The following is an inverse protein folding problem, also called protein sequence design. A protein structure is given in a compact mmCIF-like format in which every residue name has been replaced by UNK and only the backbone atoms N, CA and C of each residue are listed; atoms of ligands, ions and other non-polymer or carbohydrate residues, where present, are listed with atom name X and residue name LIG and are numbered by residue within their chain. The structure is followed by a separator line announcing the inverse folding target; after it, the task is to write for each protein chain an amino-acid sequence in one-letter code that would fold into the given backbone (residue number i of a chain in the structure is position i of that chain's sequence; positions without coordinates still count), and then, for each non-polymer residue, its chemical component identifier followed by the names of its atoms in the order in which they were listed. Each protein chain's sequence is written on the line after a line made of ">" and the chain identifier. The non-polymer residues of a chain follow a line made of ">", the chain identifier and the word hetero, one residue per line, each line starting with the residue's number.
data_IF_608248335386
#
_entry.id   IF_608248335386
#
_cell.length_a   1.000
_cell.length_b   1.000
_cell.length_c   1.000
_cell.angle_alpha   90.00
_cell.angle_beta   90.00
_cell.angle_gamma   90.00
#
_symmetry.space_group_name_H-M   'P 1'
#
loop_
_entity.id
_entity.type
_entity.pdbx_description
1 polymer ?
#
# COMPACT_ATOMS: atom_id res chain seq x y z
N UNK A 1 -4.21 55.54 15.56
CA UNK A 1 -3.25 54.08 15.56
C UNK A 1 -3.72 52.86 14.91
N UNK A 2 -3.11 52.53 13.82
CA UNK A 2 -3.55 51.41 12.72
C UNK A 2 -2.59 50.40 13.21
N UNK A 3 -3.10 49.07 14.15
CA UNK A 3 -2.48 47.62 14.54
C UNK A 3 -2.23 46.97 12.87
N UNK A 4 -1.35 46.98 12.75
CA UNK A 4 -0.93 45.89 11.60
C UNK A 4 -1.25 44.91 12.26
N UNK A 5 -2.17 43.90 11.58
CA UNK A 5 -2.50 42.67 11.75
C UNK A 5 -0.94 41.67 10.93
N UNK A 6 -0.01 40.99 11.51
CA UNK A 6 1.08 40.26 10.89
C UNK A 6 0.36 39.32 10.00
N UNK A 7 -0.14 39.01 8.71
CA UNK A 7 -0.04 37.75 8.44
C UNK A 7 0.62 36.46 8.44
N UNK A 8 -0.02 35.60 9.37
CA UNK A 8 0.89 34.16 9.90
C UNK A 8 0.63 33.74 8.73
N UNK A 9 1.58 33.11 7.31
CA UNK A 9 1.78 32.61 6.83
C UNK A 9 1.31 31.08 7.06
N UNK A 10 0.26 30.60 7.12
CA UNK A 10 0.53 29.14 7.84
C UNK A 10 1.17 28.58 6.53
N UNK A 11 2.62 27.80 7.65
CA UNK A 11 3.16 26.78 6.80
C UNK A 11 2.32 25.96 6.41
N UNK A 12 2.02 25.48 4.76
CA UNK A 12 1.33 24.05 4.69
C UNK A 12 2.39 22.86 5.26
N UNK A 13 1.71 22.43 6.60
CA UNK A 13 2.78 21.05 7.28
C UNK A 13 3.11 20.41 5.73
N UNK A 14 3.98 20.27 5.67
CA UNK A 14 4.36 19.90 4.42
C UNK A 14 3.60 17.87 5.03
N UNK A 15 2.78 17.38 4.14
CA UNK A 15 2.20 16.27 4.46
C UNK A 15 3.05 15.27 5.31
N UNK A 16 2.90 15.09 6.01
CA UNK A 16 3.91 13.99 7.12
C UNK A 16 4.59 12.84 6.66
N UNK A 17 5.56 12.35 5.89
CA UNK A 17 5.60 11.48 5.09
C UNK A 17 5.17 10.50 5.10
N UNK A 18 4.21 9.85 4.34
CA UNK A 18 3.03 8.81 4.34
C UNK A 18 4.19 7.44 4.33
N UNK A 19 4.00 7.01 5.31
CA UNK A 19 5.19 6.14 5.85
C UNK A 19 4.90 4.71 5.12
N UNK A 20 3.13 4.61 4.48
CA UNK A 20 2.91 3.46 3.81
C UNK A 20 3.34 2.92 2.80
N UNK A 21 4.06 4.03 1.66
CA UNK A 21 4.52 4.03 0.50
C UNK A 21 6.14 3.42 0.33
N UNK A 22 5.45 2.56 -0.59
CA UNK A 22 6.60 1.77 -1.54
C UNK A 22 7.04 2.99 -2.15
N UNK A 23 8.75 3.42 -1.89
CA UNK A 23 9.25 4.22 -2.51
C UNK A 23 9.62 3.34 -3.56
N UNK A 24 9.81 3.73 -4.90
CA UNK A 24 10.59 2.84 -5.99
C UNK A 24 12.22 3.92 -6.33
N UNK A 25 12.82 3.07 -6.06
CA UNK A 25 13.96 3.28 -6.86
C UNK A 25 14.25 3.29 -8.26
N UNK A 26 15.19 3.85 -8.74
CA UNK A 26 15.78 3.57 -10.61
C UNK A 26 16.14 2.09 -9.96
N UNK A 27 15.46 1.59 -11.09
CA UNK A 27 15.43 -0.32 -11.67
C UNK A 27 14.85 -1.16 -10.37
N UNK A 28 14.15 -0.39 -9.14
CA UNK A 28 13.26 -0.91 -8.34
C UNK A 28 11.51 -1.51 -9.76
N UNK A 29 10.97 -2.09 -9.31
CA UNK A 29 9.00 -2.37 -9.74
C UNK A 29 8.99 -3.04 -8.88
N UNK A 30 7.00 -2.55 -9.13
CA UNK A 30 6.09 -3.02 -8.15
C UNK A 30 6.01 -4.85 -8.63
N UNK A 31 6.29 -5.63 -7.67
CA UNK A 31 5.75 -6.59 -7.45
C UNK A 31 4.31 -7.39 -7.71
N UNK A 32 3.91 -7.60 -6.40
CA UNK A 32 2.37 -8.28 -6.74
C UNK A 32 1.71 -7.27 -5.28
N UNK A 33 0.52 -7.11 -5.49
CA UNK A 33 -0.16 -6.53 -4.34
C UNK A 33 -1.14 -7.73 -3.89
N UNK A 34 -1.35 -8.03 -2.93
CA UNK A 34 -2.08 -9.10 -1.62
C UNK A 34 -3.52 -8.17 -1.12
N UNK A 35 -4.12 -8.29 -1.50
CA UNK A 35 -5.53 -7.90 -0.54
C UNK A 35 -6.41 -8.78 0.19
N UNK A 36 -6.37 -8.68 1.46
CA UNK A 36 -7.06 -10.13 2.05
C UNK A 36 -8.84 -9.25 2.42
N UNK A 37 -9.85 -9.60 2.63
CA UNK A 37 -11.26 -8.76 2.92
C UNK A 37 -11.89 -9.99 3.43
N UNK A 38 -11.37 -10.31 4.85
CA UNK A 38 -12.47 -10.87 5.75
C UNK A 38 -13.81 -10.79 6.07
N UNK A 39 -14.93 -11.62 5.77
CA UNK A 39 -16.17 -11.34 5.75
C UNK A 39 -16.57 -10.73 7.09
N UNK A 40 -16.02 -10.96 8.48
CA UNK A 40 -16.09 -10.24 9.22
C UNK A 40 -15.67 -8.85 9.29
N UNK A 41 -15.01 -8.80 8.61
CA UNK A 41 -14.40 -7.26 8.32
C UNK A 41 -15.73 -6.14 7.29
N UNK A 42 -16.52 -7.05 6.71
CA UNK A 42 -17.15 -6.13 5.55
C UNK A 42 -17.78 -5.14 5.96
N UNK A 43 -18.41 -5.16 6.81
CA UNK A 43 -19.32 -3.90 7.11
C UNK A 43 -18.48 -2.52 7.13
N UNK A 44 -16.92 -2.45 7.65
CA UNK A 44 -16.53 -1.57 7.47
C UNK A 44 -15.19 -1.50 6.53
N UNK A 45 -15.44 -1.82 5.53
CA UNK A 45 -14.62 -2.05 4.15
C UNK A 45 -13.20 -2.29 4.44
N UNK A 46 -12.98 -3.16 6.02
CA UNK A 46 -11.80 -3.79 5.83
C UNK A 46 -11.35 -4.66 5.38
N UNK A 47 -10.20 -4.60 4.85
CA UNK A 47 -8.80 -5.18 4.04
C UNK A 47 -7.49 -4.68 4.81
N UNK A 48 -6.76 -6.31 4.56
CA UNK A 48 -5.54 -6.16 4.86
C UNK A 48 -4.76 -6.31 4.00
N UNK A 49 -3.71 -5.48 3.63
CA UNK A 49 -3.25 -5.10 2.60
C UNK A 49 -1.92 -5.85 2.45
N UNK A 50 -1.15 -6.12 1.19
CA UNK A 50 0.49 -6.17 1.36
C UNK A 50 0.87 -5.72 0.05
N UNK A 51 1.60 -4.88 0.34
CA UNK A 51 2.51 -4.52 -1.39
C UNK A 51 3.85 -4.51 -1.07
N UNK A 52 4.10 -5.00 -2.00
CA UNK A 52 5.55 -5.70 -2.70
C UNK A 52 6.36 -5.16 -3.97
N UNK A 53 7.55 -4.67 -3.61
CA UNK A 53 8.66 -4.41 -5.09
C UNK A 53 9.62 -5.13 -4.81
N UNK A 54 9.90 -5.32 -6.09
CA UNK A 54 11.16 -5.90 -6.18
C UNK A 54 12.80 -5.19 -6.88
N UNK A 55 13.23 -5.16 -5.55
CA UNK A 55 14.81 -4.33 -5.41
C UNK A 55 15.67 -4.64 -6.61
N UNK A 56 17.00 -3.91 -7.20
CA UNK A 56 17.83 -4.44 -7.90
C UNK A 56 18.58 -5.50 -7.46
N UNK A 57 18.26 -5.94 -6.51
CA UNK A 57 19.89 -7.04 -5.67
C UNK A 57 18.38 -8.49 -5.91
N UNK A 58 17.54 -8.48 -6.50
CA UNK A 58 16.50 -9.79 -6.29
C UNK A 58 15.78 -9.96 -5.16
N UNK A 59 16.04 -8.68 -4.01
CA UNK A 59 15.31 -9.11 -2.75
C UNK A 59 13.78 -8.31 -3.37
N UNK A 60 13.07 -8.63 -1.70
CA UNK A 60 11.90 -7.69 -2.52
C UNK A 60 11.55 -6.90 -1.32
N UNK A 61 11.10 -5.84 -1.06
CA UNK A 61 10.77 -4.95 -0.06
C UNK A 61 9.10 -5.41 0.19
N UNK A 62 8.55 -5.11 1.03
CA UNK A 62 7.67 -5.46 1.43
C UNK A 62 6.80 -4.38 2.57
N UNK A 63 5.83 -4.16 2.55
CA UNK A 63 5.00 -3.20 3.32
C UNK A 63 3.60 -3.56 3.48
N UNK A 64 3.18 -4.14 4.71
CA UNK A 64 1.59 -4.67 5.13
C UNK A 64 0.70 -3.46 5.75
N UNK A 65 -0.33 -3.66 6.28
CA UNK A 65 -0.91 -2.48 6.96
C UNK A 65 -2.55 -3.22 6.82
N UNK A 66 -3.47 -2.63 7.69
CA UNK A 66 -5.21 -2.43 7.84
C UNK A 66 -5.40 -1.06 7.05
N UNK A 67 -6.19 -1.23 6.16
CA UNK A 67 -7.09 -0.42 5.75
C UNK A 67 -8.54 -0.70 5.78
N UNK A 68 -9.14 0.14 6.39
CA UNK A 68 -10.60 0.18 6.75
C UNK A 68 -11.22 1.86 6.51
N UNK A 69 -12.04 1.92 6.01
CA UNK A 69 -12.95 3.05 5.83
C UNK A 69 -13.98 3.89 6.82
N UNK A 70 -13.54 4.85 7.59
CA UNK A 70 -14.54 5.26 8.87
C UNK A 70 -15.27 6.63 8.25
N UNK A 71 -16.50 6.58 8.16
CA UNK A 71 -17.63 7.90 8.39
C UNK A 71 -16.80 8.77 6.94
N UNK A 72 -16.68 7.60 5.67
CA UNK A 72 -16.27 7.59 4.30
C UNK A 72 -14.65 8.61 4.14
N UNK A 73 -14.03 7.91 5.36
CA UNK A 73 -12.31 8.73 5.60
C UNK A 73 -11.57 7.32 5.72
N UNK A 74 -10.63 7.18 4.45
CA UNK A 74 -9.83 6.33 4.35
C UNK A 74 -8.63 5.68 5.52
N UNK A 75 -8.69 4.87 6.62
CA UNK A 75 -7.89 4.86 7.44
C UNK A 75 -6.64 3.70 7.64
N UNK A 76 -5.49 3.64 7.67
CA UNK A 76 -4.87 2.91 7.56
C UNK A 76 -3.96 2.61 8.99
N UNK A 77 -3.48 1.32 9.56
CA UNK A 77 -3.37 1.29 11.05
C UNK A 77 -2.22 -0.03 10.72
N UNK A 78 -1.53 -0.28 11.95
CA UNK A 78 -0.88 -1.91 11.86
C UNK A 78 -0.02 -2.05 10.66
N UNK A 79 0.63 -0.86 10.43
CA UNK A 79 1.98 -0.65 9.33
C UNK A 79 3.19 -1.84 9.74
N UNK A 80 3.71 -2.67 9.24
CA UNK A 80 4.85 -3.39 8.76
C UNK A 80 5.56 -3.26 7.56
N UNK A 81 6.71 -2.74 7.84
CA UNK A 81 7.66 -2.96 6.29
C UNK A 81 8.91 -3.97 6.89
N UNK A 82 9.08 -4.82 5.80
CA UNK A 82 10.18 -5.50 5.95
C UNK A 82 10.84 -5.28 4.70
N UNK A 83 12.41 -4.94 4.66
CA UNK A 83 13.24 -3.77 3.92
C UNK A 83 13.32 -4.94 2.66
N UNK A 84 14.13 -5.95 3.11
CA UNK A 84 14.48 -6.84 2.48
C UNK A 84 13.73 -8.44 2.49
N UNK A 85 13.04 -8.81 2.08
CA UNK A 85 12.88 -10.60 1.83
C UNK A 85 12.93 -11.46 0.93
N UNK A 86 13.65 -12.20 0.50
CA UNK A 86 13.51 -13.37 -0.22
C UNK A 86 11.64 -13.71 -0.94
N UNK A 87 12.02 -14.09 -2.18
CA UNK A 87 10.72 -14.13 -3.16
C UNK A 87 10.13 -16.02 -1.91
N UNK A 88 10.91 -16.96 -1.83
CA UNK A 88 10.17 -17.19 -0.87
C UNK A 88 9.52 -17.53 0.71
N UNK A 89 10.47 -16.38 0.92
CA UNK A 89 9.70 -15.72 2.20
C UNK A 89 8.53 -15.24 2.49
N UNK A 90 8.62 -14.58 0.98
CA UNK A 90 7.31 -13.71 0.81
C UNK A 90 6.34 -14.62 0.75
N UNK A 91 6.20 -15.50 -0.37
CA UNK A 91 5.47 -16.83 -0.63
C UNK A 91 5.20 -17.05 1.24
N UNK A 92 5.83 -17.63 1.77
CA UNK A 92 5.85 -18.58 2.99
C UNK A 92 4.91 -17.22 3.70
N UNK A 93 4.95 -16.36 3.52
CA UNK A 93 4.09 -15.18 4.71
C UNK A 93 2.62 -14.84 4.06
N UNK A 94 2.74 -14.66 2.64
CA UNK A 94 0.97 -15.00 2.14
C UNK A 94 0.87 -16.05 2.33
N UNK A 95 0.76 -17.43 2.10
CA UNK A 95 -0.03 -18.64 2.60
C UNK A 95 -0.16 -18.65 4.26
N UNK A 96 0.94 -18.22 5.11
CA UNK A 96 0.48 -17.83 6.66
C UNK A 96 -0.36 -17.51 6.64
N UNK A 97 -0.85 -15.82 5.97
CA UNK A 97 -1.58 -15.09 6.09
C UNK A 97 -3.17 -15.83 6.16
N UNK A 98 -3.04 -16.15 4.68
CA UNK A 98 -4.21 -16.53 4.11
C UNK A 98 -4.90 -18.04 5.53
N UNK A 99 -4.02 -18.77 6.02
CA UNK A 99 -4.15 -20.13 6.67
C UNK A 99 -5.01 -19.12 7.85
N UNK A 100 -3.95 -18.44 8.34
CA UNK A 100 -4.36 -17.52 10.04
C UNK A 100 -5.70 -16.85 9.67
N UNK A 101 -5.78 -15.99 8.73
CA UNK A 101 -7.28 -15.12 8.47
C UNK A 101 -8.31 -15.99 8.07
N UNK A 102 -8.16 -17.44 7.91
CA UNK A 102 -9.53 -17.95 7.18
C UNK A 102 -10.32 -17.37 6.02
N UNK A 103 -8.98 -16.71 5.28
CA UNK A 103 -9.32 -16.21 3.87
C UNK A 103 -10.24 -17.18 3.00
N UNK A 104 -11.30 -17.46 2.69
CA UNK A 104 -12.03 -17.82 1.28
C UNK A 104 -11.37 -17.51 -0.10
N UNK A 105 -11.88 -18.31 -0.88
CA UNK A 105 -11.04 -17.63 -2.25
C UNK A 105 -11.82 -16.24 -2.71
N UNK A 106 -12.92 -16.12 -2.50
CA UNK A 106 -13.59 -15.04 -2.85
C UNK A 106 -12.74 -13.34 -1.86
N UNK A 107 -12.23 -13.47 -0.66
CA UNK A 107 -12.01 -12.90 0.22
C UNK A 107 -10.60 -12.64 0.07
N UNK A 108 -9.73 -13.13 -0.73
CA UNK A 108 -8.14 -12.81 -1.18
C UNK A 108 -7.91 -12.23 -2.82
N UNK A 109 -7.37 -11.72 -3.10
CA UNK A 109 -6.86 -11.42 -4.46
C UNK A 109 -5.49 -10.85 -4.18
N UNK A 110 -5.11 -11.17 -5.47
CA UNK A 110 -3.31 -11.18 -5.81
C UNK A 110 -3.44 -9.92 -7.35
N UNK A 111 -2.69 -9.01 -7.07
CA UNK A 111 -2.76 -8.20 -8.20
C UNK A 111 -1.29 -8.29 -8.51
N UNK A 112 -1.02 -8.73 -9.78
CA UNK A 112 0.15 -9.37 -10.19
C UNK A 112 0.61 -8.12 -11.30
N UNK A 113 1.54 -7.02 -10.78
CA UNK A 113 1.62 -6.00 -10.95
C UNK A 113 3.23 -6.39 -12.50
N UNK A 114 3.83 -7.67 -12.08
CA UNK A 114 5.49 -8.02 -12.62
C UNK A 114 4.91 -7.85 -13.95
N UNK A 115 3.67 -8.73 -14.97
CA UNK A 115 2.87 -8.87 -16.10
C UNK A 115 3.24 -7.73 -17.01
N UNK A 116 3.53 -6.04 -16.18
CA UNK A 116 3.63 -4.82 -16.95
C UNK A 116 5.13 -4.67 -17.41
N UNK A 117 5.48 -3.98 -18.23
CA UNK A 117 6.56 -3.69 -19.08
C UNK A 117 7.45 -2.72 -18.55
N UNK A 118 6.64 -1.71 -17.91
CA UNK A 118 7.28 -0.78 -17.35
C UNK A 118 6.62 -0.20 -15.76
N UNK A 119 7.13 0.75 -15.18
CA UNK A 119 6.35 1.22 -13.78
C UNK A 119 5.36 1.88 -14.29
N UNK A 120 4.95 2.95 -15.42
CA UNK A 120 4.07 4.11 -15.60
C UNK A 120 3.22 2.78 -16.38
N UNK A 121 3.22 1.74 -16.72
CA UNK A 121 2.15 0.86 -17.43
C UNK A 121 1.23 0.22 -15.78
N UNK A 122 2.31 -0.02 -15.01
CA UNK A 122 1.79 -0.53 -13.37
C UNK A 122 0.82 -0.11 -12.81
N UNK A 123 1.47 1.67 -12.56
CA UNK A 123 1.02 2.45 -12.19
C UNK A 123 -0.42 2.85 -12.66
N UNK A 124 -0.38 2.96 -14.47
CA UNK A 124 -1.92 3.55 -15.09
C UNK A 124 -3.06 2.09 -14.55
N UNK A 125 -2.14 0.41 -14.37
CA UNK A 125 -3.12 -0.75 -13.95
C UNK A 125 -3.41 -0.27 -12.85
N UNK A 126 -2.92 0.31 -12.08
CA UNK A 126 -3.58 1.18 -10.95
C UNK A 126 -4.65 1.97 -10.65
N UNK A 127 -3.96 3.06 -11.43
CA UNK A 127 -5.28 3.91 -11.36
C UNK A 127 -6.72 3.03 -11.82
N UNK A 128 -6.56 2.41 -12.69
CA UNK A 128 -7.97 1.77 -14.19
C UNK A 128 -8.73 0.89 -12.36
N UNK A 129 -7.72 0.18 -11.52
CA UNK A 129 -8.40 -0.80 -10.44
C UNK A 129 -8.71 -0.25 -8.79
N UNK A 130 -8.63 1.83 -9.44
CA UNK A 130 -9.24 2.78 -7.90
C UNK A 130 -8.19 2.19 -6.46
N UNK A 131 -6.78 0.98 -6.70
CA UNK A 131 -6.21 0.27 -5.82
C UNK A 131 -5.53 1.44 -5.44
N UNK A 132 -5.01 2.35 -5.89
CA UNK A 132 -4.22 3.75 -5.54
C UNK A 132 -5.03 5.02 -5.42
N UNK A 133 -4.74 5.78 -4.50
CA UNK A 133 -4.92 6.95 -4.05
C UNK A 133 -3.12 7.41 -4.91
N UNK A 134 -3.44 7.75 -6.18
CA UNK A 134 -1.98 8.52 -6.81
C UNK A 134 -1.68 9.53 -6.33
N UNK A 135 -2.31 10.27 -5.35
CA UNK A 135 -1.54 11.42 -4.35
C UNK A 135 -0.42 10.68 -3.90
N UNK A 136 0.19 9.29 -3.65
CA UNK A 136 0.64 8.51 -3.16
C UNK A 136 1.91 8.07 -3.60
N UNK A 137 2.12 8.00 -5.17
CA UNK A 137 3.13 7.00 -5.51
C UNK A 137 4.20 8.22 -5.78
N UNK A 138 4.74 9.17 -5.22
CA UNK A 138 5.79 9.77 -5.52
C UNK A 138 6.97 9.29 -4.44
#
# INVERSE_FOLDING_TARGET
>A
MKKRIKNVKRKKSQPKDDNYLLQIGKGERLYKFYYFRPMAGRREHFEYRILTKEKTNRMFEMVSYNFKIVSGVPQKSSVTRVPEISKSQLEDIIQNVVRKTNTGPDEFEELDLSMFSTIDEQLESLKQHDRVDTMYIM
#
